data_IF_133919210527
#
_entry.id   IF_133919210527
#
_cell.length_a   1.000
_cell.length_b   1.000
_cell.length_c   1.000
_cell.angle_alpha   90.00
_cell.angle_beta   90.00
_cell.angle_gamma   90.00
#
_symmetry.space_group_name_H-M   'P 1'
#
loop_
_entity.id
_entity.type
_entity.pdbx_description
1 polymer ?
#
# COMPACT_ATOMS: atom_id res chain seq x y z
N UNK A 1 9.71 0.62 57.91
CA UNK A 1 8.56 1.78 57.60
C UNK A 1 8.51 1.36 56.39
N UNK A 2 7.84 1.49 55.18
CA UNK A 2 6.95 2.15 54.57
C UNK A 2 7.11 0.72 53.18
N UNK A 3 6.04 0.46 52.89
CA UNK A 3 5.68 -0.21 51.79
C UNK A 3 5.31 1.00 50.25
N UNK A 4 4.88 -0.03 49.16
CA UNK A 4 5.14 0.83 47.99
C UNK A 4 4.42 1.98 47.41
N UNK A 5 4.65 2.47 46.26
CA UNK A 5 3.63 2.98 45.15
C UNK A 5 4.03 3.20 44.05
N UNK A 6 3.99 2.91 42.96
CA UNK A 6 2.74 3.44 42.42
C UNK A 6 2.78 4.87 42.08
N UNK A 7 2.84 5.43 40.89
CA UNK A 7 2.91 7.19 40.54
C UNK A 7 2.89 7.11 39.37
N UNK A 8 2.04 6.68 38.23
CA UNK A 8 1.04 7.51 37.85
C UNK A 8 1.61 8.83 37.82
N UNK A 9 2.04 8.95 36.86
CA UNK A 9 2.25 10.38 36.06
C UNK A 9 0.77 10.88 34.81
N UNK A 10 0.09 11.29 35.74
CA UNK A 10 -0.94 11.71 35.18
C UNK A 10 -0.62 12.73 33.79
N UNK A 11 -1.39 12.49 32.50
CA UNK A 11 -2.00 13.26 31.64
C UNK A 11 -1.95 15.15 32.14
N UNK A 12 -1.05 15.83 31.38
CA UNK A 12 -1.69 17.19 31.04
C UNK A 12 -1.80 17.64 29.89
N UNK A 13 -2.97 17.69 29.10
CA UNK A 13 -3.39 18.19 27.76
C UNK A 13 -2.46 19.06 27.30
N UNK A 14 -1.90 18.87 26.13
CA UNK A 14 -2.44 19.49 24.66
C UNK A 14 -2.90 19.36 23.60
N UNK A 15 -3.93 18.66 23.80
CA UNK A 15 -4.80 17.90 22.73
C UNK A 15 -4.45 19.53 21.41
N UNK A 16 -3.47 19.38 20.44
CA UNK A 16 -3.65 19.69 19.42
C UNK A 16 -4.14 18.60 18.64
N UNK A 17 -5.73 18.65 18.23
CA UNK A 17 -6.21 17.81 17.46
C UNK A 17 -5.39 17.69 15.59
N UNK A 18 -4.02 17.19 15.75
CA UNK A 18 -4.06 16.44 14.16
C UNK A 18 -5.12 15.58 13.91
N UNK A 19 -5.52 16.12 12.76
CA UNK A 19 -7.05 14.99 12.52
C UNK A 19 -6.07 13.93 12.38
N UNK A 20 -6.51 12.68 12.32
CA UNK A 20 -6.46 11.42 12.12
C UNK A 20 -6.10 11.17 10.64
N UNK A 21 -5.82 12.30 9.83
CA UNK A 21 -5.15 12.22 8.71
C UNK A 21 -3.91 12.48 8.71
N UNK A 22 -2.60 12.50 10.00
CA UNK A 22 -0.98 13.14 9.57
C UNK A 22 -0.64 11.95 8.65
N UNK A 23 -0.02 12.69 7.58
CA UNK A 23 -0.54 12.38 5.83
C UNK A 23 0.54 11.12 5.54
N UNK A 24 -0.25 10.01 4.99
CA UNK A 24 -0.06 9.47 3.77
C UNK A 24 0.20 10.20 2.93
N UNK A 25 1.42 10.10 2.06
CA UNK A 25 2.06 10.44 0.60
C UNK A 25 1.00 11.69 0.13
N UNK A 26 0.80 12.98 0.53
CA UNK A 26 -0.43 13.77 0.45
C UNK A 26 -0.61 14.29 -0.87
N UNK A 27 -0.05 13.23 -2.24
CA UNK A 27 0.72 13.29 -3.74
C UNK A 27 -0.87 14.20 -4.21
N UNK A 28 -2.00 13.76 -3.91
CA UNK A 28 -3.31 14.82 -4.23
C UNK A 28 -3.01 15.96 -4.27
N UNK A 29 -3.89 17.18 -4.84
CA UNK A 29 -3.96 18.61 -4.37
C UNK A 29 -2.70 19.34 -4.63
N UNK A 30 -2.87 20.42 -4.30
CA UNK A 30 -1.75 21.05 -4.39
C UNK A 30 -0.82 21.76 -3.77
N UNK A 31 0.51 21.65 -3.98
CA UNK A 31 1.56 21.70 -3.14
C UNK A 31 2.46 23.29 -3.88
N UNK A 32 2.88 23.65 -2.83
CA UNK A 32 3.87 24.34 -2.42
C UNK A 32 4.67 24.35 -3.50
N UNK A 33 5.61 24.96 -4.00
CA UNK A 33 7.18 24.57 -4.74
C UNK A 33 7.89 25.82 -4.92
N UNK A 34 9.72 25.26 -4.39
CA UNK A 34 10.37 26.48 -4.73
C UNK A 34 11.29 25.42 -5.21
N UNK A 35 12.73 26.06 -5.52
CA UNK A 35 13.75 25.41 -6.14
C UNK A 35 14.64 26.76 -7.17
N UNK A 36 15.82 25.70 -7.65
CA UNK A 36 16.99 26.64 -8.88
C UNK A 36 16.96 25.90 -9.83
N UNK A 37 17.24 26.31 -11.27
CA UNK A 37 17.15 26.04 -12.06
C UNK A 37 18.44 26.22 -12.64
N UNK A 38 19.36 25.98 -12.83
CA UNK A 38 20.72 26.63 -12.59
C UNK A 38 21.27 27.37 -11.79
N UNK A 39 21.27 28.47 -11.98
CA UNK A 39 21.43 29.92 -11.18
C UNK A 39 20.37 30.63 -10.99
N UNK A 40 19.07 30.25 -11.22
CA UNK A 40 18.03 31.04 -11.49
C UNK A 40 16.61 30.41 -10.38
N UNK A 41 16.30 30.83 -9.31
CA UNK A 41 15.65 30.17 -8.51
C UNK A 41 14.24 30.83 -8.62
N UNK A 42 13.13 29.57 -8.24
CA UNK A 42 11.95 30.16 -8.81
C UNK A 42 10.87 29.42 -7.46
N UNK A 43 9.74 29.85 -7.63
CA UNK A 43 8.48 29.36 -6.69
C UNK A 43 7.42 29.31 -7.51
N UNK A 44 6.51 28.84 -6.79
CA UNK A 44 5.40 27.70 -7.65
C UNK A 44 4.23 27.38 -7.23
N UNK A 45 3.96 26.49 -7.74
CA UNK A 45 2.61 25.20 -7.47
C UNK A 45 2.78 24.24 -8.50
N UNK A 46 2.76 22.92 -7.59
CA UNK A 46 2.20 21.59 -8.53
C UNK A 46 0.91 21.37 -7.78
N UNK A 47 -0.13 20.84 -8.66
CA UNK A 47 -1.21 20.26 -8.25
C UNK A 47 -1.30 19.00 -9.17
N UNK A 48 -1.61 17.73 -8.51
CA UNK A 48 -1.54 16.31 -9.02
C UNK A 48 -3.21 16.07 -8.23
N UNK A 49 -3.87 15.32 -9.46
CA UNK A 49 -5.13 15.14 -9.48
C UNK A 49 -4.83 13.59 -9.85
N UNK A 50 -6.36 13.23 -9.18
CA UNK A 50 -6.87 11.90 -9.02
C UNK A 50 -6.93 10.63 -10.29
N UNK A 51 -6.49 11.47 -11.07
CA UNK A 51 -6.99 10.89 -12.79
C UNK A 51 -5.45 10.72 -13.04
N UNK A 52 -4.23 10.41 -12.13
CA UNK A 52 -2.90 10.45 -12.60
C UNK A 52 -2.47 11.96 -13.52
N UNK A 53 -2.80 13.00 -13.14
CA UNK A 53 -2.41 13.89 -13.66
C UNK A 53 -1.75 15.08 -13.15
N UNK A 54 -1.25 16.29 -13.27
CA UNK A 54 0.00 17.34 -13.04
C UNK A 54 -0.34 18.10 -13.99
N UNK A 55 -0.64 19.34 -13.16
CA UNK A 55 -0.39 20.76 -13.73
C UNK A 55 0.65 21.60 -12.73
N UNK A 56 2.06 22.29 -13.27
CA UNK A 56 3.11 22.70 -12.49
C UNK A 56 3.02 24.15 -13.31
N UNK A 57 3.44 24.94 -12.22
CA UNK A 57 3.61 26.54 -12.76
C UNK A 57 4.68 26.76 -11.80
N UNK A 58 5.55 27.55 -12.41
CA UNK A 58 7.28 27.93 -11.97
C UNK A 58 6.98 29.82 -12.21
N UNK A 59 7.36 30.44 -11.21
CA UNK A 59 7.88 32.21 -11.60
C UNK A 59 9.70 32.07 -10.80
N UNK A 60 10.39 32.78 -12.02
CA UNK A 60 11.42 32.53 -11.59
C UNK A 60 11.78 34.38 -11.09
N UNK A 61 13.08 34.19 -10.41
CA UNK A 61 13.23 35.94 -9.96
C UNK A 61 13.58 36.85 -10.85
N UNK A 62 13.70 36.18 -12.25
CA UNK A 62 14.14 37.00 -13.17
C UNK A 62 12.69 37.02 -13.72
N UNK A 63 11.65 37.27 -13.53
CA UNK A 63 10.57 37.55 -13.76
C UNK A 63 9.61 36.54 -15.01
N UNK A 64 10.24 35.46 -15.24
CA UNK A 64 9.80 34.36 -16.51
C UNK A 64 8.86 33.58 -15.73
N UNK A 65 7.63 33.17 -16.37
CA UNK A 65 7.06 32.04 -15.87
C UNK A 65 6.97 30.78 -16.85
N UNK A 66 6.64 29.93 -16.24
CA UNK A 66 6.43 28.51 -17.20
C UNK A 66 5.02 27.72 -16.81
N UNK A 67 4.53 27.29 -17.67
CA UNK A 67 3.18 26.41 -16.76
C UNK A 67 3.71 24.71 -17.85
N UNK A 68 3.85 23.63 -16.98
CA UNK A 68 3.75 22.53 -17.64
C UNK A 68 2.57 21.75 -17.23
N UNK A 69 2.35 20.49 -18.23
CA UNK A 69 1.34 19.51 -17.63
C UNK A 69 1.64 18.21 -18.26
N UNK A 70 1.22 17.47 -18.05
CA UNK A 70 0.84 15.54 -18.33
C UNK A 70 0.96 14.71 -17.17
N UNK A 71 1.26 13.56 -17.03
CA UNK A 71 1.12 12.01 -16.58
C UNK A 71 1.85 12.25 -14.85
N UNK A 72 1.23 11.75 -13.97
CA UNK A 72 1.95 11.22 -13.13
C UNK A 72 1.72 9.55 -13.19
N UNK A 73 2.88 8.94 -12.86
CA UNK A 73 3.03 7.56 -12.40
C UNK A 73 4.20 6.91 -11.46
N UNK A 74 4.21 5.90 -10.62
CA UNK A 74 5.14 5.40 -9.91
C UNK A 74 6.47 3.99 -10.66
N UNK A 75 7.34 4.59 -10.60
CA UNK A 75 8.46 3.97 -11.01
C UNK A 75 9.08 3.28 -9.72
N UNK A 76 9.30 2.07 -9.37
CA UNK A 76 9.78 1.40 -8.11
C UNK A 76 9.34 2.28 -6.73
N UNK A 77 10.08 2.89 -6.33
CA UNK A 77 9.73 4.09 -5.22
C UNK A 77 9.95 5.52 -5.72
N UNK A 78 9.67 5.64 -6.63
CA UNK A 78 9.90 7.02 -7.13
C UNK A 78 8.70 7.64 -8.00
N UNK A 79 8.27 8.63 -7.67
CA UNK A 79 7.02 9.02 -8.46
C UNK A 79 7.70 9.77 -9.38
N UNK A 80 6.81 10.04 -10.86
CA UNK A 80 7.10 10.26 -11.98
C UNK A 80 6.44 11.56 -12.53
N UNK A 81 7.07 12.42 -12.96
CA UNK A 81 5.93 13.63 -13.80
C UNK A 81 6.70 13.49 -15.17
N UNK A 82 5.42 12.71 -15.97
CA UNK A 82 5.70 12.85 -17.59
C UNK A 82 4.90 14.22 -18.17
N UNK A 83 6.09 14.66 -18.80
CA UNK A 83 5.37 16.20 -19.24
C UNK A 83 5.11 15.94 -20.81
N UNK A 84 3.91 16.23 -21.15
CA UNK A 84 3.20 15.99 -22.37
C UNK A 84 3.91 17.05 -23.58
N UNK A 85 4.80 16.38 -24.34
CA UNK A 85 5.80 16.32 -25.35
C UNK A 85 6.88 18.17 -25.53
N UNK A 86 7.73 18.01 -25.74
CA UNK A 86 8.72 16.62 -26.08
C UNK A 86 9.94 16.55 -24.88
N UNK A 87 9.96 14.99 -24.44
CA UNK A 87 11.53 13.80 -24.13
C UNK A 87 11.95 14.60 -23.26
N UNK A 88 11.03 15.40 -22.12
CA UNK A 88 12.04 15.18 -20.51
C UNK A 88 10.66 14.43 -19.62
N UNK A 89 11.75 13.17 -19.43
CA UNK A 89 10.55 12.84 -18.02
C UNK A 89 11.35 12.76 -17.20
N UNK A 90 10.34 13.59 -15.61
CA UNK A 90 11.26 13.82 -14.55
C UNK A 90 11.09 12.68 -13.89
N UNK A 91 12.26 11.99 -12.94
CA UNK A 91 12.02 10.60 -12.13
C UNK A 91 12.15 11.85 -10.55
N UNK A 92 11.20 11.45 -10.03
CA UNK A 92 11.58 11.96 -8.61
C UNK A 92 11.69 10.59 -7.49
N UNK A 93 13.05 10.82 -6.65
CA UNK A 93 13.03 9.75 -5.88
C UNK A 93 13.18 10.34 -4.59
N UNK A 94 11.88 9.75 -3.76
CA UNK A 94 12.26 10.20 -2.25
C UNK A 94 13.72 9.97 -1.88
N UNK A 95 14.25 10.63 -0.60
CA UNK A 95 15.42 10.95 -0.08
C UNK A 95 14.91 10.43 1.54
N UNK A 96 14.99 9.86 1.93
CA UNK A 96 14.37 8.89 3.22
C UNK A 96 14.73 9.80 4.63
N UNK A 97 15.38 10.90 4.78
CA UNK A 97 15.56 11.78 5.65
C UNK A 97 15.13 13.20 6.31
N UNK A 98 14.22 13.66 5.08
CA UNK A 98 13.61 14.78 5.46
C UNK A 98 12.12 14.95 5.41
N UNK A 99 11.74 15.50 5.98
CA UNK A 99 10.16 16.21 6.08
C UNK A 99 9.65 16.81 5.20
N UNK A 100 10.63 16.99 3.88
CA UNK A 100 10.78 17.75 2.77
C UNK A 100 10.92 16.28 1.20
N UNK A 101 10.05 15.95 0.64
CA UNK A 101 10.12 15.40 -0.56
C UNK A 101 11.45 16.77 -1.29
N UNK A 102 12.33 15.99 -1.96
CA UNK A 102 13.66 16.80 -2.54
C UNK A 102 13.40 16.18 -3.75
N UNK A 103 13.10 16.74 -5.07
CA UNK A 103 12.80 16.58 -6.36
C UNK A 103 14.39 17.03 -6.86
N UNK A 104 14.42 15.74 -7.79
CA UNK A 104 15.76 16.28 -8.27
C UNK A 104 15.60 15.91 -9.96
N UNK A 105 15.28 17.04 -10.42
CA UNK A 105 15.46 16.53 -12.46
C UNK A 105 16.75 16.84 -12.65
N UNK A 106 17.18 15.43 -13.01
CA UNK A 106 18.39 15.29 -14.27
C UNK A 106 19.43 15.59 -13.68
N UNK A 107 20.09 14.55 -13.31
CA UNK A 107 21.72 14.18 -13.17
C UNK A 107 21.58 16.37 -12.44
N UNK A 108 21.37 16.68 -11.16
CA UNK A 108 22.18 17.80 -10.50
C UNK A 108 21.97 19.13 -10.70
N UNK A 109 20.65 19.38 -12.54
CA UNK A 109 20.44 20.73 -12.69
C UNK A 109 19.07 21.58 -12.34
N UNK A 110 18.46 20.53 -11.71
CA UNK A 110 17.28 21.62 -11.39
C UNK A 110 16.95 20.72 -9.57
N UNK A 111 16.56 21.48 -8.81
CA UNK A 111 16.10 21.23 -7.09
C UNK A 111 15.08 21.69 -7.42
N UNK A 112 13.95 20.67 -7.25
CA UNK A 112 12.60 21.48 -6.63
C UNK A 112 12.11 20.86 -5.50
N UNK A 113 11.53 21.76 -4.70
CA UNK A 113 11.38 21.39 -3.21
C UNK A 113 9.68 21.72 -2.95
N UNK A 114 9.42 20.21 -2.52
CA UNK A 114 8.16 20.25 -1.88
C UNK A 114 7.96 19.62 -0.66
N UNK A 115 6.87 20.82 0.43
CA UNK A 115 6.90 20.50 1.41
C UNK A 115 5.71 19.35 2.16
N UNK A 116 6.09 18.19 2.03
CA UNK A 116 4.91 17.19 2.39
C UNK A 116 4.93 17.21 3.99
N UNK A 117 3.96 16.83 4.57
CA UNK A 117 3.21 16.97 5.72
C UNK A 117 4.21 16.26 6.72
N UNK A 118 5.04 16.78 7.76
CA UNK A 118 5.57 16.40 9.01
C UNK A 118 5.58 15.25 9.29
N UNK A 119 6.92 14.09 9.22
CA UNK A 119 6.83 12.90 9.13
C UNK A 119 5.92 12.71 10.75
N UNK A 120 4.87 11.88 11.33
CA UNK A 120 4.93 11.06 12.63
C UNK A 120 6.35 10.07 12.55
N UNK A 121 6.72 10.49 13.73
CA UNK A 121 7.67 9.57 14.36
C UNK A 121 6.99 8.02 14.93
N UNK A 122 7.90 6.84 14.66
CA UNK A 122 7.62 5.81 15.10
C UNK A 122 6.50 5.65 16.13
N UNK A 123 6.93 6.42 16.99
CA UNK A 123 6.44 6.50 18.47
C UNK A 123 4.91 6.99 18.16
N UNK A 124 4.52 8.19 17.95
CA UNK A 124 3.86 8.86 17.32
C UNK A 124 2.84 7.70 16.90
N UNK A 125 3.20 7.16 15.62
CA UNK A 125 2.23 6.54 14.94
C UNK A 125 2.13 4.77 15.85
N UNK A 126 2.86 4.28 16.08
CA UNK A 126 2.49 3.44 17.30
C UNK A 126 1.60 3.80 18.56
N UNK A 127 1.59 4.76 18.94
CA UNK A 127 0.77 5.70 20.18
C UNK A 127 -0.46 5.61 19.52
N UNK A 128 -0.87 6.15 17.84
CA UNK A 128 -1.89 6.32 17.69
C UNK A 128 -2.55 4.84 17.12
N UNK A 129 -1.84 4.21 16.87
CA UNK A 129 -1.97 2.56 16.02
C UNK A 129 -2.93 2.05 17.48
N UNK A 130 -2.44 2.15 19.03
CA UNK A 130 -2.67 1.35 20.15
C UNK A 130 -4.44 2.17 20.28
N UNK A 131 -3.82 3.26 20.04
CA UNK A 131 -5.47 3.82 20.72
C UNK A 131 -6.45 3.83 19.50
N UNK A 132 -6.52 3.32 18.44
CA UNK A 132 -7.65 2.72 18.05
C UNK A 132 -7.77 1.37 18.11
N UNK A 133 -9.33 1.43 18.16
CA UNK A 133 -10.09 -0.18 18.39
C UNK A 133 -9.41 -1.19 17.47
N UNK A 134 -8.58 -0.88 16.36
CA UNK A 134 -7.96 -1.80 15.04
C UNK A 134 -7.19 -2.35 15.66
N UNK A 135 -5.96 -1.69 16.78
CA UNK A 135 -4.87 -2.17 16.86
C UNK A 135 -5.22 -3.79 17.12
N UNK A 136 -6.70 -4.22 17.98
CA UNK A 136 -7.32 -5.55 18.67
C UNK A 136 -6.93 -6.36 17.53
N UNK A 137 -7.45 -6.24 16.66
CA UNK A 137 -7.39 -6.86 15.60
C UNK A 137 -5.98 -7.29 15.00
N UNK A 138 -4.98 -6.52 14.61
CA UNK A 138 -3.85 -6.78 14.42
C UNK A 138 -2.98 -7.61 15.68
N UNK A 139 -2.98 -6.84 17.03
CA UNK A 139 -2.43 -7.52 18.27
C UNK A 139 -3.09 -8.99 18.12
N UNK A 140 -3.94 -9.22 18.49
CA UNK A 140 -4.62 -10.21 18.78
C UNK A 140 -5.49 -11.14 17.79
N UNK A 141 -6.09 -10.79 16.50
CA UNK A 141 -6.72 -11.59 15.65
C UNK A 141 -5.69 -11.97 14.10
N UNK A 142 -4.58 -11.79 14.11
CA UNK A 142 -3.79 -11.57 13.28
C UNK A 142 -4.14 -11.31 12.36
N UNK A 143 -4.29 -9.42 12.18
CA UNK A 143 -5.25 -8.70 11.10
C UNK A 143 -5.76 -9.04 10.45
N UNK A 144 -6.89 -10.18 10.91
CA UNK A 144 -7.61 -10.90 9.98
C UNK A 144 -8.65 -10.14 9.09
N UNK A 145 -9.00 -10.12 7.94
CA UNK A 145 -10.30 -9.56 7.30
C UNK A 145 -10.83 -10.24 6.09
N UNK A 146 -11.54 -9.54 5.96
CA UNK A 146 -12.80 -10.10 4.27
C UNK A 146 -12.32 -9.09 3.09
N UNK A 147 -11.66 -9.95 1.88
CA UNK A 147 -11.44 -8.82 0.77
C UNK A 147 -12.53 -8.91 0.12
N UNK A 148 -13.05 -9.73 -0.21
CA UNK A 148 -14.03 -10.50 -1.39
C UNK A 148 -15.00 -11.80 -0.26
N UNK A 149 -16.02 -11.58 -0.34
CA UNK A 149 -17.52 -12.65 0.60
C UNK A 149 -16.95 -13.86 0.32
N UNK A 150 -16.27 -14.78 0.99
CA UNK A 150 -16.65 -16.30 0.61
C UNK A 150 -15.48 -16.71 0.10
N UNK A 151 -14.71 -15.99 -0.82
CA UNK A 151 -13.89 -16.29 -1.78
C UNK A 151 -12.11 -15.37 -1.30
N UNK A 152 -12.02 -14.17 -0.72
CA UNK A 152 -10.71 -14.05 0.06
C UNK A 152 -10.85 -13.29 0.98
N UNK A 153 -10.20 -13.81 2.08
CA UNK A 153 -9.69 -13.66 3.41
C UNK A 153 -8.52 -13.05 3.51
N UNK A 154 -8.29 -12.24 4.05
CA UNK A 154 -6.56 -11.50 4.18
C UNK A 154 -5.91 -11.60 5.53
N UNK A 155 -4.96 -11.98 5.75
CA UNK A 155 -3.99 -11.83 7.28
C UNK A 155 -2.61 -11.20 7.12
N UNK A 156 -1.84 -10.99 8.42
CA UNK A 156 -0.77 -11.53 8.50
C UNK A 156 -0.41 -12.62 8.28
N UNK A 157 1.00 -13.16 7.89
CA UNK A 157 1.05 -15.01 8.51
C UNK A 157 0.75 -15.52 8.89
N UNK A 158 0.16 -16.29 8.16
CA UNK A 158 -0.62 -17.39 9.31
C UNK A 158 -0.16 -18.72 9.95
N UNK A 159 0.07 -18.54 10.97
CA UNK A 159 0.36 -20.21 12.03
C UNK A 159 -0.31 -21.11 11.68
N UNK A 160 0.41 -22.13 12.05
CA UNK A 160 -0.47 -23.82 12.11
C UNK A 160 -1.91 -23.27 12.00
N UNK A 161 -2.43 -23.34 13.64
CA UNK A 161 -3.06 -23.01 14.10
C UNK A 161 -4.30 -22.56 13.26
N UNK A 162 -4.20 -21.11 12.37
CA UNK A 162 -4.89 -20.20 11.61
C UNK A 162 -5.21 -21.33 9.90
N UNK A 163 -4.30 -21.73 9.75
CA UNK A 163 -4.32 -22.67 8.63
C UNK A 163 -5.27 -23.84 8.85
N UNK A 164 -4.93 -24.28 9.83
CA UNK A 164 -5.61 -25.70 9.74
C UNK A 164 -7.57 -25.15 10.20
N UNK A 165 -7.70 -24.09 10.72
CA UNK A 165 -9.04 -23.24 10.83
C UNK A 165 -9.36 -22.43 9.70
N UNK A 166 -8.60 -22.41 8.77
CA UNK A 166 -8.83 -21.84 7.58
C UNK A 166 -9.06 -22.83 6.32
N UNK A 167 -8.34 -24.05 6.46
CA UNK A 167 -8.86 -24.88 6.05
C UNK A 167 -10.62 -25.57 6.70
N UNK A 168 -10.43 -25.89 7.63
CA UNK A 168 -11.52 -26.81 8.41
C UNK A 168 -13.17 -25.48 7.77
N UNK A 169 -12.80 -24.48 7.26
CA UNK A 169 -13.82 -23.22 6.71
C UNK A 169 -14.06 -23.90 5.14
N UNK A 170 -13.00 -24.88 4.53
CA UNK A 170 -13.34 -24.64 3.56
C UNK A 170 -12.23 -24.36 2.36
N UNK A 171 -11.39 -23.98 3.08
CA UNK A 171 -10.45 -22.44 2.68
C UNK A 171 -9.52 -24.02 1.65
N UNK A 172 -8.99 -23.02 0.54
CA UNK A 172 -8.45 -23.88 -0.56
C UNK A 172 -6.80 -23.46 -0.75
N UNK A 173 -6.82 -22.15 -0.87
CA UNK A 173 -5.48 -21.86 -1.60
C UNK A 173 -4.70 -20.48 -0.49
N UNK A 174 -3.35 -20.86 0.11
CA UNK A 174 -2.84 -20.01 1.00
C UNK A 174 -2.38 -19.33 -0.37
N UNK A 175 -2.32 -17.81 -0.34
CA UNK A 175 -1.59 -17.07 -1.63
C UNK A 175 -0.15 -16.12 -0.10
N UNK A 176 0.94 -16.49 -0.14
CA UNK A 176 1.92 -15.31 0.31
C UNK A 176 2.09 -14.34 -0.82
N UNK A 177 2.71 -13.03 -0.17
CA UNK A 177 3.28 -11.74 -0.89
C UNK A 177 4.48 -11.77 -0.35
N UNK A 178 5.09 -12.57 0.40
CA UNK A 178 6.59 -12.75 1.03
C UNK A 178 7.17 -12.94 -0.17
N UNK A 179 7.24 -13.73 -1.00
CA UNK A 179 7.49 -14.89 -1.59
C UNK A 179 8.39 -16.14 -1.08
N UNK A 180 9.36 -17.29 -1.28
CA UNK A 180 9.45 -18.11 -0.18
C UNK A 180 10.53 -17.86 0.69
N UNK A 181 9.92 -17.03 1.93
CA UNK A 181 10.48 -16.20 3.06
C UNK A 181 9.56 -16.03 4.02
N UNK A 182 8.50 -17.11 3.72
CA UNK A 182 7.41 -17.25 4.88
C UNK A 182 8.52 -17.71 6.43
N UNK A 183 8.34 -16.89 7.67
CA UNK A 183 8.52 -17.38 8.86
C UNK A 183 8.24 -18.78 9.06
N UNK A 184 9.19 -19.66 10.23
CA UNK A 184 8.99 -20.55 10.68
C UNK A 184 8.46 -20.60 12.06
N UNK A 185 7.98 -21.78 11.95
CA UNK A 185 6.65 -21.68 13.31
C UNK A 185 7.37 -22.89 14.81
N UNK A 186 6.82 -22.52 15.88
CA UNK A 186 7.11 -23.76 16.76
C UNK A 186 5.58 -23.96 16.64
N UNK A 187 5.14 -25.74 16.91
CA UNK A 187 4.30 -26.29 16.80
C UNK A 187 3.99 -27.41 17.60
N UNK A 188 2.87 -27.23 18.29
CA UNK A 188 2.69 -28.52 18.87
C UNK A 188 1.29 -29.05 18.38
N UNK A 189 1.18 -30.24 18.18
CA UNK A 189 -0.28 -30.72 17.20
C UNK A 189 -1.20 -31.43 18.54
N UNK A 190 -2.08 -31.39 18.99
CA UNK A 190 -2.90 -32.23 19.93
C UNK A 190 -2.20 -33.17 19.85
N UNK A 191 -2.17 -33.69 21.97
CA UNK A 191 -1.58 -34.84 21.71
C UNK A 191 0.11 -35.18 21.24
N UNK A 192 0.54 -34.35 20.66
CA UNK A 192 2.07 -34.77 20.21
C UNK A 192 3.32 -33.70 21.02
N UNK A 193 4.16 -33.68 20.22
CA UNK A 193 5.57 -32.79 20.70
C UNK A 193 6.16 -32.05 20.31
N UNK A 194 6.46 -30.75 20.69
CA UNK A 194 6.68 -29.37 19.94
C UNK A 194 7.66 -29.36 18.92
N UNK A 195 7.37 -29.39 17.81
CA UNK A 195 7.93 -29.24 16.27
C UNK A 195 8.38 -27.97 15.63
N UNK A 196 9.70 -27.50 15.16
CA UNK A 196 9.80 -26.75 14.30
C UNK A 196 9.13 -27.06 12.80
N UNK A 197 8.17 -26.15 12.79
CA UNK A 197 7.01 -26.21 10.91
C UNK A 197 8.01 -25.53 10.10
N UNK A 198 8.56 -25.62 9.07
CA UNK A 198 8.18 -24.99 7.16
C UNK A 198 7.03 -24.68 7.00
N UNK A 199 6.06 -23.34 6.98
CA UNK A 199 5.00 -23.19 6.56
C UNK A 199 4.58 -24.02 5.20
N UNK A 200 5.40 -23.64 4.23
CA UNK A 200 5.41 -23.96 3.03
C UNK A 200 4.94 -25.45 3.24
N UNK A 201 5.98 -26.23 4.06
CA UNK A 201 5.55 -27.80 3.67
C UNK A 201 4.52 -28.06 4.97
N UNK A 202 4.09 -27.57 5.76
CA UNK A 202 2.52 -27.72 6.68
C UNK A 202 1.41 -27.29 5.60
N UNK A 203 1.36 -26.77 5.15
CA UNK A 203 0.11 -25.62 3.72
C UNK A 203 0.00 -27.25 3.01
N UNK A 204 1.13 -27.80 2.74
CA UNK A 204 1.41 -28.95 1.94
C UNK A 204 0.60 -30.12 2.10
N UNK A 205 1.32 -30.27 3.65
CA UNK A 205 0.57 -31.73 4.07
C UNK A 205 -0.76 -31.59 4.59
N UNK A 206 -1.55 -30.54 4.80
CA UNK A 206 -2.62 -30.04 5.05
C UNK A 206 -3.58 -30.23 3.65
N UNK A 207 -2.85 -30.70 2.57
CA UNK A 207 -3.21 -30.36 1.21
C UNK A 207 -4.16 -29.04 0.99
N UNK A 208 -3.63 -28.19 1.53
CA UNK A 208 -3.83 -27.08 0.62
C UNK A 208 -3.13 -26.07 -0.38
N UNK A 209 -3.32 -25.94 -1.21
CA UNK A 209 -2.43 -25.22 -2.62
C UNK A 209 -1.81 -23.72 -1.68
N UNK A 210 -0.52 -23.97 -1.99
CA UNK A 210 0.41 -22.96 -1.85
C UNK A 210 0.91 -21.74 -2.81
N UNK A 211 0.86 -20.66 -3.02
CA UNK A 211 0.94 -19.97 -4.10
C UNK A 211 1.72 -18.43 -3.35
N UNK A 212 3.13 -17.97 -4.02
CA UNK A 212 3.95 -16.83 -3.51
C UNK A 212 4.36 -16.34 -4.52
N UNK A 213 4.45 -14.69 -4.29
CA UNK A 213 4.64 -14.06 -4.81
C UNK A 213 5.23 -12.70 -4.08
N UNK A 214 7.11 -12.45 -4.82
CA UNK A 214 7.57 -11.79 -3.75
C UNK A 214 7.34 -10.61 -4.17
N UNK A 215 6.96 -9.73 -3.01
CA UNK A 215 6.57 -8.46 -3.73
C UNK A 215 7.13 -7.23 -2.11
N UNK A 216 7.79 -6.26 -2.67
CA UNK A 216 8.35 -4.99 -2.43
C UNK A 216 7.46 -4.26 -0.63
N UNK A 217 7.33 -4.10 0.34
CA UNK A 217 6.41 -3.02 1.60
C UNK A 217 6.57 -1.94 0.70
N UNK A 218 8.33 -1.49 0.33
CA UNK A 218 8.76 -0.22 0.13
C UNK A 218 8.47 -0.08 -0.96
N UNK A 219 8.12 -0.43 -2.11
CA UNK A 219 8.35 -0.52 -3.47
C UNK A 219 6.81 -0.45 -4.26
N UNK A 220 6.19 0.37 -5.46
CA UNK A 220 5.20 0.49 -6.15
C UNK A 220 5.10 -1.05 -7.01
N UNK A 221 4.04 -1.72 -6.61
CA UNK A 221 3.59 -3.01 -7.52
C UNK A 221 4.52 -3.07 -8.58
N UNK A 222 5.32 -3.87 -8.97
CA UNK A 222 5.52 -4.00 -11.01
C UNK A 222 4.45 -4.93 -11.27
N UNK A 223 4.22 -4.52 -12.86
CA UNK A 223 3.33 -5.30 -13.67
C UNK A 223 2.97 -6.67 -13.61
N UNK A 224 4.13 -7.51 -13.24
CA UNK A 224 4.28 -8.80 -13.74
C UNK A 224 4.20 -9.56 -11.66
N UNK A 225 4.40 -8.90 -10.55
CA UNK A 225 3.72 -8.79 -9.46
C UNK A 225 2.30 -8.81 -9.49
N UNK A 226 1.87 -8.03 -10.24
CA UNK A 226 0.25 -7.73 -10.15
C UNK A 226 -0.63 -9.16 -11.24
N UNK A 227 0.54 -9.07 -12.14
CA UNK A 227 -0.32 -10.14 -13.40
C UNK A 227 -0.01 -11.72 -12.07
N UNK A 228 0.87 -12.16 -11.56
CA UNK A 228 0.62 -13.05 -10.55
C UNK A 228 0.05 -13.47 -9.69
N UNK A 229 -0.09 -11.93 -8.81
CA UNK A 229 -1.23 -12.33 -8.00
C UNK A 229 -2.30 -12.71 -8.24
N UNK A 230 -2.89 -11.56 -9.49
CA UNK A 230 -4.46 -11.71 -9.57
C UNK A 230 -4.90 -12.63 -10.59
N UNK A 231 -3.58 -13.43 -11.27
CA UNK A 231 -3.86 -14.65 -11.78
C UNK A 231 -4.38 -15.94 -11.08
N UNK A 232 -4.06 -15.89 -9.52
CA UNK A 232 -4.18 -17.17 -8.49
C UNK A 232 -5.64 -15.77 -7.84
N UNK A 233 -5.87 -14.74 -7.24
CA UNK A 233 -6.80 -14.24 -7.04
C UNK A 233 -8.48 -14.47 -7.82
N UNK A 234 -8.11 -14.17 -9.39
CA UNK A 234 -9.37 -14.39 -10.32
C UNK A 234 -9.50 -15.98 -10.53
N UNK A 235 -8.88 -17.08 -10.30
CA UNK A 235 -9.09 -18.55 -10.78
C UNK A 235 -9.75 -18.82 -9.45
N UNK A 236 -11.19 -19.72 -10.30
CA UNK A 236 -12.21 -19.61 -8.84
C UNK A 236 -12.05 -20.96 -8.85
N UNK A 237 -11.03 -21.87 -9.41
CA UNK A 237 -10.55 -22.78 -8.91
C UNK A 237 -9.92 -22.77 -7.39
N UNK A 238 -9.15 -21.64 -7.26
CA UNK A 238 -8.43 -21.17 -6.03
C UNK A 238 -9.03 -21.07 -4.62
N UNK A 239 -10.39 -20.14 -4.92
CA UNK A 239 -11.11 -19.62 -3.84
C UNK A 239 -12.04 -20.94 -2.73
N UNK A 240 -11.44 -20.59 -1.68
CA UNK A 240 -11.86 -19.69 -0.68
C UNK A 240 -9.92 -19.66 -1.20
N UNK A 241 -9.29 -18.14 -0.71
CA UNK A 241 -8.01 -17.99 -0.95
C UNK A 241 -7.73 -16.94 0.28
N UNK A 242 -6.67 -17.36 0.99
CA UNK A 242 -6.22 -16.58 2.05
C UNK A 242 -4.76 -16.08 1.71
N UNK A 243 -5.23 -14.55 1.85
CA UNK A 243 -4.19 -13.73 1.46
C UNK A 243 -3.39 -12.96 2.24
N UNK A 244 -1.93 -13.18 2.00
CA UNK A 244 -1.20 -12.76 3.25
C UNK A 244 0.22 -12.25 2.95
N UNK A 245 0.95 -11.39 3.75
CA UNK A 245 2.35 -11.23 4.00
C UNK A 245 2.26 -10.86 5.88
N UNK A 246 3.96 -10.68 5.47
CA UNK A 246 4.01 -10.92 7.35
C UNK A 246 3.22 -10.30 7.91
N UNK A 247 3.07 -8.42 7.70
CA UNK A 247 2.44 -7.64 8.45
C UNK A 247 1.12 -7.75 8.27
N UNK A 248 0.82 -7.78 7.31
CA UNK A 248 -0.78 -8.01 6.73
C UNK A 248 -1.26 -7.09 6.46
N UNK A 249 -0.65 -6.16 6.10
CA UNK A 249 -0.67 -4.40 6.40
C UNK A 249 -0.56 -4.00 4.85
N UNK A 250 0.95 -3.65 4.73
CA UNK A 250 1.54 -3.20 3.37
C UNK A 250 1.04 -3.66 1.89
N UNK A 251 2.02 -4.63 1.74
CA UNK A 251 1.07 -5.59 0.25
C UNK A 251 -0.07 -6.18 0.40
N UNK A 252 -0.71 -6.90 1.55
CA UNK A 252 -1.52 -7.01 1.44
C UNK A 252 -2.73 -6.25 1.38
N UNK A 253 -2.37 -5.12 2.10
CA UNK A 253 -3.15 -3.80 2.02
C UNK A 253 -3.71 -3.29 0.14
N UNK A 254 -2.12 -2.78 -0.56
CA UNK A 254 -2.42 -2.59 -1.57
C UNK A 254 -3.38 -3.50 -2.60
N UNK A 255 -2.84 -4.65 -2.45
CA UNK A 255 -3.82 -6.05 -3.47
C UNK A 255 -4.63 -5.87 -3.60
N UNK A 256 -5.35 -6.06 -1.75
CA UNK A 256 -6.62 -5.82 -1.74
C UNK A 256 -7.38 -4.85 -2.01
N UNK A 257 -6.43 -3.54 -1.87
CA UNK A 257 -7.36 -2.07 -2.38
C UNK A 257 -7.47 -2.55 -4.19
N UNK A 258 -6.50 -2.37 -4.80
CA UNK A 258 -6.51 -2.20 -6.31
C UNK A 258 -7.65 -3.81 -6.38
N UNK A 259 -8.20 -5.04 -5.98
CA UNK A 259 -9.34 -5.69 -6.05
C UNK A 259 -10.20 -5.38 -5.77
N UNK A 260 -10.77 -4.55 -4.68
CA UNK A 260 -11.85 -3.75 -4.24
C UNK A 260 -12.29 -2.53 -4.85
N UNK A 261 -11.00 -1.93 -5.65
CA UNK A 261 -11.52 -0.89 -6.56
C UNK A 261 -11.56 -1.46 -8.27
N UNK A 262 -11.09 -2.63 -8.48
CA UNK A 262 -11.20 -3.01 -9.91
C UNK A 262 -12.56 -3.73 -9.86
N UNK A 263 -12.99 -4.49 -8.69
CA UNK A 263 -13.80 -5.50 -9.08
C UNK A 263 -14.81 -5.44 -7.96
N UNK A 264 -14.73 -5.11 -7.15
CA UNK A 264 -16.03 -4.66 -6.41
C UNK A 264 -16.58 -2.86 -6.20
N UNK A 265 -16.02 -2.30 -7.48
CA UNK A 265 -16.04 -0.80 -7.15
C UNK A 265 -16.22 0.12 -5.94
N UNK A 266 -15.15 -0.33 -5.70
CA UNK A 266 -15.11 0.58 -4.30
C UNK A 266 -14.38 1.63 -4.49
N UNK A 267 -14.66 2.87 -4.04
CA UNK A 267 -13.71 4.13 -4.19
C UNK A 267 -12.02 3.73 -3.32
N UNK A 268 -11.32 4.63 -3.87
CA UNK A 268 -10.16 4.60 -3.85
C UNK A 268 -9.87 4.96 -2.29
N UNK A 269 -10.42 6.30 -1.79
CA UNK A 269 -10.88 6.90 -0.14
C UNK A 269 -10.83 5.20 0.76
N UNK A 270 -12.65 4.87 0.03
CA UNK A 270 -12.29 4.00 1.13
C UNK A 270 -11.67 2.66 0.71
N UNK A 271 -11.06 1.96 0.09
CA UNK A 271 -9.89 1.16 -0.21
C UNK A 271 -9.03 1.82 0.87
N UNK A 272 -8.20 2.84 0.77
CA UNK A 272 -7.33 3.24 2.00
C UNK A 272 -7.55 2.85 3.11
N UNK A 273 -8.87 3.56 3.15
CA UNK A 273 -9.92 3.42 4.87
C UNK A 273 -9.53 1.79 5.40
N UNK A 274 -9.59 0.66 4.28
CA UNK A 274 -9.67 -0.82 4.62
C UNK A 274 -8.42 -0.65 5.22
N UNK A 275 -6.97 0.01 4.20
CA UNK A 275 -5.75 -0.01 4.42
C UNK A 275 -5.51 0.06 5.90
N UNK A 276 -6.02 1.17 6.17
CA UNK A 276 -5.76 1.70 7.42
C UNK A 276 -6.54 1.28 8.76
N UNK A 277 -7.46 0.46 8.39
CA UNK A 277 -7.70 -0.39 9.47
C UNK A 277 -7.36 -1.51 9.58
N UNK A 278 -6.69 -1.52 8.74
CA UNK A 278 -5.84 -2.93 9.09
C UNK A 278 -4.23 -2.38 9.20
N UNK A 279 -4.18 -1.57 9.70
CA UNK A 279 -2.92 -1.07 10.14
C UNK A 279 -1.62 -0.95 9.45
N UNK A 280 -1.81 0.16 8.28
CA UNK A 280 -1.06 0.01 6.91
C UNK A 280 -0.63 1.87 7.67
N UNK A 281 0.58 1.80 7.51
CA UNK A 281 0.69 2.87 8.25
C UNK A 281 1.70 3.72 7.05
N UNK A 282 1.57 4.79 6.91
CA UNK A 282 2.46 5.43 5.84
C UNK A 282 3.92 5.56 6.28
N UNK A 283 4.87 4.56 6.64
CA UNK A 283 5.72 4.90 7.66
C UNK A 283 6.85 3.75 6.77
N UNK A 284 8.62 4.27 7.00
CA UNK A 284 8.99 3.68 6.50
C UNK A 284 9.48 2.86 5.39
N UNK A 285 8.94 3.76 4.69
CA UNK A 285 8.94 3.57 2.90
C UNK A 285 8.14 2.95 1.95
N UNK A 286 6.74 2.66 3.31
CA UNK A 286 5.49 1.50 2.67
C UNK A 286 4.18 2.81 2.23
N UNK A 287 4.71 3.96 2.68
CA UNK A 287 3.84 4.91 2.03
C UNK A 287 3.56 5.49 0.12
N UNK A 288 4.70 4.28 -0.34
CA UNK A 288 4.06 3.66 -1.81
C UNK A 288 3.12 3.57 -1.72
N UNK A 289 2.68 2.70 -0.90
CA UNK A 289 1.29 1.62 -1.36
C UNK A 289 -0.05 2.56 -1.48
N UNK A 290 0.24 3.44 -0.30
CA UNK A 290 -1.04 4.28 -0.55
C UNK A 290 -0.55 5.49 -1.71
N UNK A 291 0.22 5.52 -1.90
CA UNK A 291 0.42 6.72 -3.23
C UNK A 291 -0.28 5.88 -4.71
N UNK A 292 0.07 4.31 -4.86
CA UNK A 292 -0.19 3.57 -5.79
C UNK A 292 -1.65 3.96 -5.62
N UNK A 293 -2.24 3.58 -4.86
CA UNK A 293 -3.91 3.48 -4.83
C UNK A 293 -4.29 5.12 -5.17
N UNK A 294 -4.01 6.10 -5.02
CA UNK A 294 -3.98 7.26 -5.27
C UNK A 294 -3.91 7.39 -6.38
N UNK A 295 -2.77 6.86 -7.15
CA UNK A 295 -2.78 7.12 -8.67
C UNK A 295 -3.44 5.94 -9.36
N UNK A 296 -3.88 5.24 -9.35
CA UNK A 296 -4.16 3.89 -9.39
C UNK A 296 -5.26 4.08 -10.83
N UNK A 297 -5.32 4.10 -12.01
CA UNK A 297 -6.69 4.16 -12.79
C UNK A 297 -7.87 3.26 -12.95
N UNK A 298 -8.97 3.28 -12.38
CA UNK A 298 -9.63 1.86 -12.81
C UNK A 298 -9.58 1.46 -14.42
N UNK A 299 -9.60 -0.27 -14.06
CA UNK A 299 -9.36 -0.46 -15.66
C UNK A 299 -7.84 -0.52 -15.78
N UNK A 300 -6.79 -0.07 -15.16
CA UNK A 300 -5.66 -0.53 -15.79
C UNK A 300 -5.17 -1.51 -15.23
N UNK A 301 -5.86 -2.40 -14.32
CA UNK A 301 -5.40 -3.92 -13.91
C UNK A 301 -6.23 -4.79 -14.91
N UNK A 302 -7.44 -4.42 -15.27
CA UNK A 302 -8.05 -5.33 -16.52
C UNK A 302 -7.23 -5.84 -17.55
N UNK A 303 -7.21 -3.92 -18.07
CA UNK A 303 -5.63 -4.03 -19.60
C UNK A 303 -4.50 -4.50 -19.00
N UNK A 304 -4.17 -4.75 -17.99
CA UNK A 304 -2.82 -5.32 -17.38
C UNK A 304 -3.12 -6.76 -17.92
N UNK A 305 -4.08 -7.22 -17.61
CA UNK A 305 -4.39 -9.10 -17.24
C UNK A 305 -4.61 -9.45 -18.35
N UNK A 306 -5.94 -8.53 -19.45
CA UNK A 306 -5.71 -9.00 -20.53
C UNK A 306 -5.09 -9.02 -21.69
N UNK A 307 -3.92 -8.23 -21.54
CA UNK A 307 -2.84 -8.60 -22.06
C UNK A 307 -1.95 -9.56 -22.16
N UNK A 308 -1.78 -10.41 -20.63
CA UNK A 308 -1.00 -11.09 -20.47
C UNK A 308 -1.78 -12.31 -20.35
N UNK A 309 -3.06 -12.60 -21.17
CA UNK A 309 -3.96 -13.59 -21.23
C UNK A 309 -4.43 -13.97 -19.99
N UNK A 310 -4.55 -13.06 -18.78
CA UNK A 310 -5.47 -13.43 -17.56
C UNK A 310 -7.14 -13.46 -18.10
N UNK A 311 -7.70 -14.35 -17.49
CA UNK A 311 -9.30 -14.59 -18.06
C UNK A 311 -9.79 -13.79 -16.46
N UNK A 312 -10.94 -12.87 -16.51
CA UNK A 312 -11.33 -12.10 -15.97
C UNK A 312 -12.58 -12.77 -15.95
N UNK A 313 -13.59 -13.45 -14.38
CA UNK A 313 -14.18 -13.97 -13.97
C UNK A 313 -15.53 -13.19 -15.02
N UNK A 314 -16.46 -14.31 -15.33
CA UNK A 314 -17.67 -13.96 -15.64
C UNK A 314 -18.53 -12.95 -14.88
N UNK A 315 -19.07 -13.01 -13.66
CA UNK A 315 -19.27 -12.44 -12.28
C UNK A 315 -18.48 -10.45 -12.47
N UNK A 316 -17.43 -10.32 -13.01
CA UNK A 316 -16.50 -9.59 -13.27
C UNK A 316 -16.42 -8.61 -14.20
N UNK A 317 -17.34 -9.32 -15.55
CA UNK A 317 -17.27 -8.59 -17.03
C UNK A 317 -18.39 -7.73 -16.67
N UNK A 318 -18.87 -6.49 -17.15
CA UNK A 318 -19.69 -5.62 -17.27
C UNK A 318 -20.40 -6.20 -18.29
N UNK A 319 -21.79 -5.57 -17.75
CA UNK A 319 -22.78 -5.97 -19.19
C UNK A 319 -22.61 -5.37 -20.02
N UNK A 320 -22.52 -6.09 -21.19
CA UNK A 320 -21.97 -5.59 -22.63
C UNK A 320 -22.97 -4.28 -23.34
N UNK A 321 -22.67 -3.48 -23.25
CA UNK A 321 -23.63 -2.20 -23.04
C UNK A 321 -23.05 -0.46 -22.82
N UNK A 322 -22.65 -0.61 -21.78
CA UNK A 322 -22.01 0.40 -21.01
C UNK A 322 -20.55 0.92 -21.05
N UNK A 323 -20.72 1.31 -21.89
CA UNK A 323 -18.84 2.21 -22.34
C UNK A 323 -19.70 3.76 -21.16
N UNK A 324 -18.95 3.65 -19.93
CA UNK A 324 -18.48 5.01 -19.63
C UNK A 324 -17.63 5.99 -20.20
N UNK A 325 -18.13 7.43 -21.04
CA UNK A 325 -17.29 8.06 -21.53
C UNK A 325 -16.55 8.59 -20.42
#
# INVERSE_FOLDING_TARGET
MQQPALALVLLSCALLTAPADAQELAILGEHATSGKEGERSFTGALKITPDARFTAARRYADGAQEERRGRVRLDRKALVLEVERPRATWKLVRKDSDDEVRWELRKGALWLRVPMGRKESKLETFARALKRKDAANFLVENNRGVVDEGRIERSRQPGPKDLLAFKQRGGRTVLSLNGRQDERYRYQPPGGEEQRVVLEEFISQQGLAHEWVGMSASRAPSPEELVAVFRVLLDERRHPVLLHCRGGADRTGVIGALYQIEFLGVSKEQAKRTMRKHLWMAAGGTEIQGAYVDLYQKGDLRRLLERHGVAIPARFREPSGKRWF
#
